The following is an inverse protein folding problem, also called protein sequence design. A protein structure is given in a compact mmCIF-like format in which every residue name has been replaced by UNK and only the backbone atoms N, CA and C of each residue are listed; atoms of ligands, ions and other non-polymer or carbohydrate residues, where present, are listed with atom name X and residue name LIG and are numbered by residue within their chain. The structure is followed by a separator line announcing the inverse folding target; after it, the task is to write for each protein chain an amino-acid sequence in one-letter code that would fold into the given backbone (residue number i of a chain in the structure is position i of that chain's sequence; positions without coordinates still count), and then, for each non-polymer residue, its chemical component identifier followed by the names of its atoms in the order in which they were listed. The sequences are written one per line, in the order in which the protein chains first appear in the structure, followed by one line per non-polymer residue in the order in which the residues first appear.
data_IF_843110146520
#
_entry.id   IF_843110146520
#
_cell.length_a   1.000
_cell.length_b   1.000
_cell.length_c   1.000
_cell.angle_alpha   90.00
_cell.angle_beta   90.00
_cell.angle_gamma   90.00
#
_symmetry.space_group_name_H-M   'P 1'
#
loop_
_entity.id
_entity.type
_entity.pdbx_description
1 polymer ?
#
# COMPACT_ATOMS: atom_id res chain seq x y z
N UNK A 1 -12.84 15.98 -0.83
CA UNK A 1 -14.55 16.26 -0.26
C UNK A 1 -15.37 15.86 0.44
N UNK A 2 -15.83 17.59 1.03
CA UNK A 2 -16.81 17.56 2.19
C UNK A 2 -18.02 17.14 1.85
N UNK A 3 -18.56 16.31 3.02
CA UNK A 3 -20.11 15.81 2.99
C UNK A 3 -20.43 16.01 4.41
N UNK A 4 -21.07 16.85 4.66
CA UNK A 4 -21.47 17.40 6.21
C UNK A 4 -20.41 17.71 7.11
N UNK A 5 -20.24 17.20 7.95
CA UNK A 5 -19.10 17.22 9.07
C UNK A 5 -18.11 16.24 8.97
N UNK A 6 -18.00 15.68 7.62
CA UNK A 6 -16.84 14.48 7.33
C UNK A 6 -16.21 15.10 5.87
N UNK A 7 -15.41 15.04 5.74
CA UNK A 7 -13.82 15.32 4.92
C UNK A 7 -13.65 14.15 4.29
N UNK A 8 -13.44 13.67 3.20
CA UNK A 8 -13.22 12.74 2.45
C UNK A 8 -11.55 13.21 1.62
N UNK A 9 -10.71 11.92 1.47
CA UNK A 9 -9.69 12.37 0.74
C UNK A 9 -8.65 10.85 0.88
N UNK A 10 -8.55 11.16 -0.89
CA UNK A 10 -7.74 9.90 -1.79
C UNK A 10 -6.80 9.43 -0.59
N UNK A 11 -5.57 8.27 -0.12
CA UNK A 11 -5.09 8.40 0.46
C UNK A 11 -3.66 7.57 -0.76
N UNK A 12 -3.20 8.36 -0.71
CA UNK A 12 -1.83 8.14 -1.46
C UNK A 12 -0.54 6.82 -1.51
N UNK A 13 -1.20 6.03 0.06
CA UNK A 13 -0.76 4.81 -0.18
C UNK A 13 0.16 4.85 1.23
N UNK A 14 -0.19 4.19 2.26
CA UNK A 14 0.58 3.97 3.77
C UNK A 14 1.67 2.91 3.42
N UNK A 15 1.72 2.83 2.75
CA UNK A 15 3.07 1.57 1.95
C UNK A 15 4.42 2.88 1.82
N UNK A 16 4.13 3.03 0.95
CA UNK A 16 5.44 4.11 0.32
C UNK A 16 5.33 4.94 0.35
N UNK A 17 4.28 5.93 0.70
CA UNK A 17 4.23 7.41 1.36
C UNK A 17 3.51 7.41 2.99
N UNK A 18 3.82 6.17 3.97
CA UNK A 18 3.80 6.60 5.00
C UNK A 18 4.00 8.08 5.62
N UNK A 19 5.34 8.73 5.07
CA UNK A 19 5.83 9.71 5.95
C UNK A 19 4.91 11.14 4.82
N UNK A 20 4.58 11.28 3.80
CA UNK A 20 3.81 12.54 2.86
C UNK A 20 2.16 11.75 3.83
N UNK A 21 1.75 10.86 3.89
CA UNK A 21 0.40 10.51 4.24
C UNK A 21 0.25 11.17 6.17
N UNK A 22 0.99 10.90 6.79
CA UNK A 22 1.47 11.54 7.80
C UNK A 22 1.64 12.71 8.37
N UNK A 23 2.37 13.50 7.12
CA UNK A 23 2.44 14.93 7.18
C UNK A 23 0.86 15.68 7.05
N UNK A 24 0.41 14.99 5.59
CA UNK A 24 -1.44 15.46 5.26
C UNK A 24 -2.16 14.87 6.71
N UNK A 25 -2.33 14.18 6.92
CA UNK A 25 -3.11 14.02 8.70
C UNK A 25 -2.63 14.70 9.65
N UNK A 26 -1.18 15.32 9.75
CA UNK A 26 -1.33 16.81 10.83
C UNK A 26 -1.77 17.91 9.70
N UNK A 27 -1.34 18.11 8.78
CA UNK A 27 -1.80 19.41 8.12
C UNK A 27 -3.15 19.52 7.57
N UNK A 28 -4.36 18.84 8.18
CA UNK A 28 -5.35 18.00 8.47
C UNK A 28 -5.71 18.23 9.82
N UNK A 29 -4.92 17.82 10.53
CA UNK A 29 -5.61 18.21 12.46
C UNK A 29 -5.49 19.84 12.69
N UNK A 30 -4.36 20.15 11.93
CA UNK A 30 -3.54 21.99 12.07
C UNK A 30 -5.41 23.02 11.85
N UNK A 31 -5.92 21.96 10.98
CA UNK A 31 -7.26 22.53 9.82
C UNK A 31 -8.69 22.86 10.79
N UNK A 32 -8.87 22.01 12.33
CA UNK A 32 -9.72 21.73 12.61
C UNK A 32 -10.29 19.71 11.76
N UNK A 33 -9.36 18.82 11.23
CA UNK A 33 -9.97 18.23 10.61
C UNK A 33 -8.79 16.98 11.44
N UNK A 34 -9.92 15.76 12.04
CA UNK A 34 -8.85 14.90 12.73
C UNK A 34 -9.52 13.26 11.98
N UNK A 35 -8.17 12.65 12.03
CA UNK A 35 -8.88 11.56 11.37
C UNK A 35 -9.44 10.21 12.09
N UNK A 36 -10.83 9.96 11.53
CA UNK A 36 -11.86 9.45 12.34
C UNK A 36 -11.36 7.65 11.81
N UNK A 37 -11.03 7.51 10.48
CA UNK A 37 -10.78 6.03 9.94
C UNK A 37 -10.42 5.96 8.72
N UNK A 38 -9.65 5.01 8.38
CA UNK A 38 -9.63 4.57 6.93
C UNK A 38 -10.53 3.89 6.43
N UNK A 39 -11.03 4.04 5.19
CA UNK A 39 -12.01 3.33 4.62
C UNK A 39 -11.54 2.25 4.27
N UNK A 40 -12.24 0.96 3.64
CA UNK A 40 -12.12 0.08 2.94
C UNK A 40 -11.43 0.28 1.49
N UNK A 41 -12.18 1.58 0.72
CA UNK A 41 -11.95 1.82 -0.17
C UNK A 41 -10.71 2.51 -0.49
N UNK A 42 -9.94 2.86 0.32
CA UNK A 42 -8.49 3.88 0.10
C UNK A 42 -8.77 5.26 0.36
N UNK A 43 -9.82 5.88 1.08
CA UNK A 43 -9.90 6.99 1.72
C UNK A 43 -9.50 7.26 3.18
N UNK A 44 -9.29 8.01 3.14
CA UNK A 44 -9.09 8.80 5.01
C UNK A 44 -10.24 9.96 4.82
N UNK A 45 -10.80 9.51 6.27
CA UNK A 45 -11.81 10.26 6.89
C UNK A 45 -11.43 10.89 7.83
N UNK A 46 -11.93 11.78 7.70
CA UNK A 46 -11.79 12.84 8.51
C UNK A 46 -13.09 13.38 9.18
N UNK A 47 -13.01 13.65 10.87
CA UNK A 47 -14.44 14.65 10.99
C UNK A 47 -14.32 15.70 11.98
N UNK A 48 -14.70 16.50 11.54
CA UNK A 48 -14.46 18.24 12.07
C UNK A 48 -14.39 18.42 13.84
N UNK A 49 -13.18 18.89 13.66
CA UNK A 49 -13.02 19.23 15.35
C UNK A 49 -12.59 20.45 15.48
N UNK A 50 -12.07 20.60 16.54
CA UNK A 50 -10.78 21.66 16.50
C UNK A 50 -9.56 21.76 16.25
N UNK A 51 -8.82 22.95 15.92
CA UNK A 51 -7.44 23.13 15.37
C UNK A 51 -6.99 22.14 16.21
N UNK A 52 -5.69 21.25 16.08
CA UNK A 52 -4.98 20.24 16.96
C UNK A 52 -3.65 20.79 16.01
N UNK A 53 -3.02 20.61 16.72
CA UNK A 53 -0.79 20.66 16.96
C UNK A 53 -0.66 19.79 17.52
N UNK A 54 -0.27 18.65 16.24
CA UNK A 54 0.22 17.39 16.88
C UNK A 54 1.29 16.75 15.67
N UNK A 55 1.68 15.51 16.35
CA UNK A 55 3.21 14.67 15.75
C UNK A 55 2.27 13.44 14.72
N UNK A 56 2.36 13.07 13.71
CA UNK A 56 2.01 12.23 13.16
C UNK A 56 2.57 10.75 12.78
N UNK A 57 2.91 9.68 12.97
CA UNK A 57 3.29 8.82 12.29
C UNK A 57 2.42 7.96 11.91
N UNK A 58 3.01 6.70 10.96
CA UNK A 58 2.36 5.82 10.36
C UNK A 58 3.42 4.45 10.26
N UNK A 59 2.82 3.17 11.15
CA UNK A 59 3.91 2.56 11.09
C UNK A 59 2.97 1.21 10.36
N UNK A 60 4.29 0.02 10.41
CA UNK A 60 3.48 -1.46 9.87
C UNK A 60 3.85 -1.93 10.70
N UNK A 61 2.70 -3.12 11.13
CA UNK A 61 2.91 -4.30 12.35
C UNK A 61 3.23 -5.69 11.44
N UNK A 62 4.21 -6.12 11.32
CA UNK A 62 4.22 -7.51 10.75
C UNK A 62 4.00 -8.63 11.41
N UNK A 63 3.81 -8.65 12.88
CA UNK A 63 3.41 -9.48 14.29
C UNK A 63 2.30 -10.49 14.11
N UNK A 64 1.71 -10.96 14.67
CA UNK A 64 0.54 -11.83 14.36
C UNK A 64 -0.59 -10.61 15.26
N UNK A 65 -1.65 -10.94 14.77
CA UNK A 65 -2.81 -10.30 14.91
C UNK A 65 -3.46 -10.62 16.76
N UNK A 66 -3.01 -11.75 17.10
CA UNK A 66 -2.80 -11.62 18.94
C UNK A 66 -1.99 -10.48 19.53
N UNK A 67 -0.85 -10.31 18.71
CA UNK A 67 0.21 -9.37 20.07
C UNK A 67 -0.28 -8.09 19.31
N UNK A 68 -1.48 -7.86 18.76
CA UNK A 68 -1.42 -5.69 18.66
C UNK A 68 -1.60 -5.33 19.53
N UNK A 69 -2.27 -5.83 20.79
CA UNK A 69 -2.57 -5.07 21.67
C UNK A 69 -1.38 -4.69 22.46
N UNK A 70 -0.37 -5.66 22.65
CA UNK A 70 0.57 -5.36 23.45
C UNK A 70 1.43 -4.32 22.46
N UNK A 71 1.69 -4.54 21.10
CA UNK A 71 2.34 -3.71 20.28
C UNK A 71 1.60 -1.95 20.39
N UNK A 72 0.16 -1.66 20.36
CA UNK A 72 -0.66 -0.55 20.92
C UNK A 72 -0.27 0.24 22.09
N UNK A 73 0.04 -1.04 23.62
CA UNK A 73 0.48 -0.83 24.85
C UNK A 73 2.04 -0.04 25.05
N UNK A 74 2.90 -0.57 24.06
CA UNK A 74 4.35 -0.24 23.89
C UNK A 74 4.62 1.39 23.14
N UNK A 75 3.23 1.89 21.82
CA UNK A 75 3.27 2.99 21.53
C UNK A 75 2.60 4.23 22.40
N UNK A 76 1.65 3.41 23.38
CA UNK A 76 0.97 4.69 23.89
C UNK A 76 2.13 4.94 25.69
N UNK A 77 3.06 4.01 25.93
CA UNK A 77 3.93 4.18 27.13
C UNK A 77 4.79 5.29 26.45
N UNK A 78 5.07 5.28 24.82
CA UNK A 78 6.29 6.25 24.17
C UNK A 78 5.46 7.70 24.16
N UNK A 79 4.31 7.86 24.35
CA UNK A 79 3.43 8.77 24.54
C UNK A 79 2.95 9.32 23.14
N UNK A 80 2.75 8.25 22.13
CA UNK A 80 2.01 7.86 20.79
C UNK A 80 0.44 7.09 21.25
N UNK A 81 -0.57 7.32 20.51
CA UNK A 81 -2.10 7.27 20.59
C UNK A 81 -2.43 6.86 19.22
N UNK A 82 -3.03 5.74 19.25
CA UNK A 82 -3.39 5.41 18.17
C UNK A 82 -4.19 6.38 17.51
N UNK A 83 -4.36 5.94 16.38
CA UNK A 83 -5.74 7.15 15.23
C UNK A 83 -6.80 6.61 14.95
N UNK A 84 -6.16 5.58 14.07
CA UNK A 84 -6.89 4.59 12.95
C UNK A 84 -5.97 3.80 12.70
N UNK A 85 -6.51 2.37 12.21
CA UNK A 85 -5.78 1.38 11.15
C UNK A 85 -6.11 0.98 10.46
N UNK A 86 -5.21 0.16 9.46
CA UNK A 86 -5.83 -0.16 8.19
C UNK A 86 -5.48 -1.63 8.65
N UNK A 87 -6.18 -2.89 8.20
CA UNK A 87 -6.20 -4.72 7.57
C UNK A 87 -5.39 -5.19 8.97
N UNK A 88 -5.13 -4.04 10.43
CA UNK A 88 -4.24 -4.84 11.26
C UNK A 88 -3.19 -4.94 11.01
N UNK A 89 -2.85 -4.31 10.35
CA UNK A 89 -1.48 -4.24 9.61
C UNK A 89 -0.98 -2.97 9.74
N UNK A 90 -1.49 -1.22 9.10
CA UNK A 90 -1.38 -0.50 9.28
C UNK A 90 -2.05 0.55 10.42
N UNK A 91 -0.84 1.44 10.88
CA UNK A 91 -1.41 1.68 12.07
C UNK A 91 -1.47 3.53 12.10
N UNK A 92 -2.07 4.66 12.43
CA UNK A 92 -1.61 5.72 12.06
C UNK A 92 -1.24 5.97 13.70
N UNK A 93 -0.08 6.71 14.20
CA UNK A 93 -0.34 7.39 15.74
C UNK A 93 -0.29 9.35 15.71
N UNK A 94 -1.09 9.48 16.92
CA UNK A 94 -0.25 10.94 16.96
C UNK A 94 0.16 11.04 18.30
N UNK A 95 1.05 12.02 18.32
CA UNK A 95 1.67 12.64 20.10
C UNK A 95 1.22 13.98 19.89
N UNK A 96 1.50 13.91 21.03
CA UNK A 96 2.25 16.17 21.28
C UNK A 96 3.59 16.49 20.63
N UNK A 97 3.08 17.64 20.09
CA UNK A 97 4.43 18.09 19.31
C UNK A 97 5.57 17.89 19.97
N UNK A 98 6.82 17.62 19.65
CA UNK A 98 8.43 17.40 20.08
C UNK A 98 8.47 15.96 20.76
N UNK A 99 7.00 15.01 20.72
CA UNK A 99 7.40 14.18 20.96
C UNK A 99 8.89 13.23 20.11
N UNK A 100 9.35 12.02 20.93
CA UNK A 100 10.48 11.53 20.40
C UNK A 100 10.00 10.43 19.22
N UNK A 101 10.97 10.53 18.11
CA UNK A 101 10.15 9.22 17.22
C UNK A 101 10.28 7.76 17.47
N UNK A 102 9.05 7.46 16.95
CA UNK A 102 9.20 5.50 17.51
C UNK A 102 10.35 4.98 17.22
N UNK A 103 11.24 5.54 15.98
CA UNK A 103 12.38 5.07 15.69
C UNK A 103 13.59 5.45 16.24
N UNK A 104 14.74 5.11 16.74
CA UNK A 104 15.80 5.80 16.95
C UNK A 104 17.07 5.55 16.38
N UNK A 105 16.95 4.06 16.12
CA UNK A 105 18.07 3.87 14.92
C UNK A 105 17.77 3.38 12.98
N UNK A 106 18.51 3.48 12.50
CA UNK A 106 18.43 2.75 11.04
C UNK A 106 17.67 1.68 10.55
N UNK A 107 18.56 0.43 11.65
CA UNK A 107 18.29 -0.67 11.49
C UNK A 107 16.99 -1.02 11.64
N UNK A 108 16.53 -0.85 12.54
CA UNK A 108 14.72 -1.16 13.35
C UNK A 108 14.09 -0.46 12.34
N UNK A 109 14.36 0.55 11.48
CA UNK A 109 13.25 1.33 10.71
C UNK A 109 13.74 0.38 8.98
N UNK A 110 14.89 0.19 8.95
CA UNK A 110 14.52 -0.30 7.45
C UNK A 110 14.36 -2.14 7.72
N UNK A 111 14.05 -2.56 9.05
CA UNK A 111 14.07 -4.05 9.14
C UNK A 111 11.94 -3.89 8.94
N UNK A 112 11.91 -2.75 9.49
CA UNK A 112 9.88 -2.42 9.54
C UNK A 112 9.82 -2.44 7.64
N UNK A 113 10.95 -1.48 7.22
CA UNK A 113 10.37 -1.47 6.00
C UNK A 113 10.54 -2.58 4.55
N UNK A 114 11.38 -3.53 5.29
CA UNK A 114 11.80 -4.84 4.89
C UNK A 114 10.56 -5.86 5.28
N UNK A 115 10.22 -5.94 5.96
CA UNK A 115 9.09 -6.76 6.51
C UNK A 115 7.56 -6.94 5.78
N UNK A 116 7.45 -5.29 5.95
CA UNK A 116 6.54 -4.45 5.32
C UNK A 116 6.71 -4.83 3.66
N UNK A 117 7.47 -4.67 2.62
CA UNK A 117 7.78 -4.98 1.17
C UNK A 117 7.33 -6.58 1.37
N UNK A 118 8.47 -7.35 2.15
CA UNK A 118 8.04 -9.22 1.90
C UNK A 118 6.28 -9.33 1.98
N UNK A 119 5.46 -8.57 3.08
CA UNK A 119 4.30 -8.93 3.16
C UNK A 119 3.48 -8.87 2.19
N UNK A 120 4.06 -7.48 1.72
CA UNK A 120 3.24 -6.91 0.44
C UNK A 120 3.59 -7.74 -0.78
N UNK A 121 4.35 -8.34 -1.10
CA UNK A 121 5.06 -9.23 -2.69
C UNK A 121 4.50 -10.34 -1.71
N UNK A 122 4.48 -11.04 -0.98
CA UNK A 122 3.94 -12.32 -0.63
C UNK A 122 2.01 -12.45 -0.22
N UNK A 123 1.58 -10.88 -0.09
CA UNK A 123 0.08 -10.82 -0.66
C UNK A 123 -0.51 -11.11 -2.15
N UNK A 124 0.55 -10.18 -3.23
CA UNK A 124 0.41 -10.20 -4.09
C UNK A 124 0.66 -11.13 -4.97
N UNK A 125 1.66 -12.38 -4.39
CA UNK A 125 1.58 -13.73 -4.38
C UNK A 125 0.71 -15.02 -4.43
N UNK A 126 0.14 -14.43 -3.26
CA UNK A 126 -1.26 -15.29 -2.70
C UNK A 126 -2.21 -15.00 -3.88
N UNK A 127 -2.24 -14.00 -4.49
CA UNK A 127 -3.55 -13.35 -5.11
C UNK A 127 -3.18 -14.02 -7.16
N UNK A 128 -1.99 -13.56 -7.18
CA UNK A 128 -1.35 -14.14 -8.74
C UNK A 128 -0.87 -15.96 -8.90
N UNK A 129 -0.21 -16.59 -7.93
CA UNK A 129 -0.08 -17.67 -8.23
C UNK A 129 -1.53 -18.85 -8.27
N UNK A 130 -2.47 -18.60 -7.77
CA UNK A 130 -4.44 -19.47 -7.71
C UNK A 130 -4.28 -18.70 -9.51
N UNK A 131 -3.78 -17.71 -9.77
CA UNK A 131 -4.35 -17.10 -11.39
C UNK A 131 -3.55 -17.48 -12.17
N UNK A 132 -2.45 -18.19 -11.89
CA UNK A 132 -1.56 -18.53 -12.71
C UNK A 132 -2.21 -19.97 -13.11
N UNK A 133 -2.00 -20.66 -11.92
CA UNK A 133 -2.47 -22.38 -11.68
C UNK A 133 -3.87 -22.28 -12.69
N UNK A 134 -4.60 -21.71 -12.40
CA UNK A 134 -6.06 -21.60 -13.29
C UNK A 134 -6.11 -21.09 -14.61
N UNK A 135 -5.38 -20.15 -15.08
CA UNK A 135 -4.66 -19.60 -16.32
C UNK A 135 -4.43 -21.19 -16.94
N UNK A 136 -3.37 -22.06 -16.73
CA UNK A 136 -2.68 -23.29 -17.05
C UNK A 136 -3.68 -24.32 -17.31
N UNK A 137 -4.00 -24.55 -16.17
CA UNK A 137 -5.54 -25.69 -16.09
C UNK A 137 -6.22 -25.33 -17.04
N UNK A 138 -6.90 -24.03 -17.61
CA UNK A 138 -8.02 -23.40 -18.53
C UNK A 138 -7.34 -23.56 -20.02
N UNK A 139 -6.26 -23.88 -20.18
CA UNK A 139 -5.51 -23.51 -21.45
C UNK A 139 -5.21 -24.71 -22.35
N UNK A 140 -4.49 -25.72 -21.59
CA UNK A 140 -3.25 -26.80 -21.12
C UNK A 140 -3.75 -28.47 -20.76
N UNK A 141 -5.07 -28.19 -20.35
CA UNK A 141 -5.22 -29.43 -19.80
C UNK A 141 -7.06 -30.21 -20.62
N UNK A 142 -6.79 -31.03 -20.94
CA UNK A 142 -8.23 -32.02 -21.58
C UNK A 142 -9.54 -31.83 -20.93
N UNK A 143 -9.39 -31.05 -20.27
CA UNK A 143 -10.79 -30.96 -19.13
C UNK A 143 -11.13 -29.96 -19.43
N UNK A 144 -11.30 -28.95 -20.34
CA UNK A 144 -11.84 -28.05 -20.96
C UNK A 144 -13.14 -29.25 -21.81
N UNK A 145 -14.35 -29.32 -20.87
CA UNK A 145 -15.95 -29.58 -21.93
C UNK A 145 -16.67 -28.46 -21.23
N UNK A 146 -16.74 -28.06 -19.96
CA UNK A 146 -17.30 -27.01 -19.42
C UNK A 146 -17.29 -25.52 -19.81
N UNK A 147 -15.65 -25.22 -20.02
CA UNK A 147 -14.83 -24.14 -20.41
C UNK A 147 -15.44 -23.58 -21.77
N UNK A 148 -15.75 -24.33 -22.32
CA UNK A 148 -16.33 -24.42 -24.00
C UNK A 148 -17.54 -23.86 -24.48
N UNK A 149 -18.21 -24.12 -23.56
CA UNK A 149 -19.79 -23.94 -23.05
C UNK A 149 -20.34 -22.39 -22.99
N UNK A 150 -18.71 -22.08 -22.38
CA UNK A 150 -19.13 -20.39 -21.55
C UNK A 150 -19.06 -19.74 -22.84
N UNK A 151 -19.96 -18.14 -23.04
CA UNK A 151 -20.21 -17.41 -24.19
C UNK A 151 -18.42 -16.58 -24.76
N UNK A 152 -17.96 -16.82 -25.65
CA UNK A 152 -16.70 -16.03 -25.98
C UNK A 152 -16.76 -14.93 -25.47
N UNK A 153 -17.32 -13.70 -25.20
CA UNK A 153 -16.95 -12.22 -24.34
C UNK A 153 -16.65 -12.79 -22.99
N UNK A 154 -17.57 -13.94 -22.54
CA UNK A 154 -17.08 -14.30 -20.89
C UNK A 154 -15.87 -14.87 -20.82
N UNK A 155 -15.65 -15.76 -21.66
CA UNK A 155 -14.32 -16.40 -21.49
C UNK A 155 -12.97 -15.30 -21.82
N UNK A 156 -12.99 -14.57 -22.58
CA UNK A 156 -12.21 -13.43 -22.75
C UNK A 156 -12.05 -12.07 -21.54
N UNK A 157 -13.06 -12.26 -20.81
CA UNK A 157 -13.07 -11.57 -19.62
C UNK A 157 -12.47 -11.85 -18.68
N UNK A 158 -13.07 -13.61 -18.59
CA UNK A 158 -11.83 -14.70 -17.48
C UNK A 158 -10.29 -14.66 -17.73
N UNK A 159 -10.39 -14.49 -19.21
CA UNK A 159 -8.86 -14.52 -19.34
C UNK A 159 -8.03 -13.47 -18.92
N UNK A 160 -8.52 -12.31 -19.69
CA UNK A 160 -8.32 -11.23 -18.82
C UNK A 160 -7.57 -11.04 -17.21
N UNK A 161 -9.33 -11.41 -16.52
CA UNK A 161 -8.75 -11.17 -15.07
C UNK A 161 -7.59 -12.33 -14.43
N UNK A 162 -7.30 -13.41 -15.27
CA UNK A 162 -6.31 -14.16 -15.01
C UNK A 162 -5.03 -13.69 -15.30
N UNK A 163 -5.18 -13.02 -16.54
CA UNK A 163 -3.63 -12.40 -17.01
C UNK A 163 -3.33 -11.11 -16.31
N UNK A 164 -4.18 -10.25 -16.32
CA UNK A 164 -3.95 -9.19 -15.26
C UNK A 164 -3.52 -9.69 -13.58
N UNK A 165 -4.34 -10.96 -13.39
CA UNK A 165 -4.01 -11.82 -11.79
C UNK A 165 -2.67 -11.98 -11.86
N UNK A 166 -1.87 -12.49 -12.97
CA UNK A 166 -0.62 -13.27 -12.98
C UNK A 166 0.51 -12.15 -12.92
N UNK A 167 0.29 -10.96 -13.67
CA UNK A 167 0.97 -9.87 -13.70
C UNK A 167 1.17 -9.08 -11.88
N UNK A 168 0.21 -9.32 -11.22
CA UNK A 168 0.23 -8.16 -10.04
C UNK A 168 1.91 -8.99 -9.08
N UNK A 169 2.38 -9.59 -9.19
CA UNK A 169 3.74 -10.38 -8.46
C UNK A 169 4.66 -9.41 -8.66
N UNK A 170 4.48 -9.18 -10.55
CA UNK A 170 5.95 -8.91 -11.43
C UNK A 170 5.95 -7.25 -11.22
N UNK A 171 4.62 -6.54 -10.77
CA UNK A 171 3.93 -5.29 -10.81
C UNK A 171 4.75 -5.29 -9.52
N UNK A 172 4.06 -5.95 -8.39
CA UNK A 172 4.48 -5.55 -6.93
C UNK A 172 5.95 -5.78 -6.14
N UNK A 173 6.68 -6.44 -7.18
CA UNK A 173 8.10 -6.08 -6.98
C UNK A 173 8.88 -4.68 -8.09
N UNK A 174 8.72 -4.49 -8.89
CA UNK A 174 8.73 -3.41 -9.87
C UNK A 174 8.58 -2.36 -9.04
N UNK A 175 7.34 -1.88 -8.35
CA UNK A 175 7.18 -1.32 -7.27
C UNK A 175 8.04 -1.10 -5.68
N UNK A 176 8.33 -2.02 -5.30
CA UNK A 176 9.36 -2.09 -4.30
C UNK A 176 10.34 -1.46 -4.81
N UNK A 177 11.16 -2.41 -5.27
CA UNK A 177 12.41 -1.72 -6.50
C UNK A 177 12.33 -0.33 -6.73
N UNK A 178 11.61 0.54 -7.65
CA UNK A 178 11.22 1.39 -8.04
C UNK A 178 11.71 2.86 -6.79
N UNK A 179 10.65 2.07 -5.50
CA UNK A 179 10.53 3.19 -4.34
C UNK A 179 11.89 3.00 -3.49
N UNK A 180 12.50 2.10 -3.48
CA UNK A 180 14.15 1.57 -3.09
C UNK A 180 15.04 2.42 -3.95
N UNK A 181 15.09 2.08 -5.14
CA UNK A 181 15.75 3.44 -6.35
C UNK A 181 15.56 4.94 -5.98
N UNK A 182 14.36 5.37 -5.77
CA UNK A 182 13.94 6.67 -6.12
C UNK A 182 14.00 7.32 -4.68
N UNK A 183 13.99 6.92 -3.34
CA UNK A 183 14.10 7.09 -2.17
C UNK A 183 14.86 6.46 -1.36
N UNK A 184 16.25 6.21 -1.94
CA UNK A 184 16.94 5.56 -0.93
C UNK A 184 17.18 5.90 0.55
N UNK A 185 17.15 6.86 0.29
CA UNK A 185 17.21 7.65 1.95
C UNK A 185 16.21 7.85 3.10
N UNK A 186 15.14 6.69 2.51
CA UNK A 186 13.79 6.59 3.16
C UNK A 186 13.84 6.18 4.52
N UNK A 187 14.74 5.19 4.45
CA UNK A 187 15.77 4.72 5.95
C UNK A 187 15.78 5.32 6.59
N UNK A 188 16.05 7.15 6.61
CA UNK A 188 16.82 7.71 7.33
C UNK A 188 15.24 8.75 7.81
N UNK A 189 14.19 8.47 7.09
CA UNK A 189 12.97 9.54 7.59
C UNK A 189 12.75 9.77 8.67
N UNK A 190 12.49 8.58 9.60
CA UNK A 190 12.24 8.91 10.81
C UNK A 190 12.86 9.99 11.56
N UNK A 191 14.01 10.63 11.30
CA UNK A 191 14.69 11.89 11.92
C UNK A 191 14.25 13.03 11.81
N UNK A 192 13.78 13.22 10.60
CA UNK A 192 13.12 14.61 9.79
C UNK A 192 11.91 13.95 8.76
N UNK A 193 10.57 13.41 9.23
CA UNK A 193 9.88 12.84 8.66
C UNK A 193 9.10 13.85 7.55
N UNK A 194 8.92 15.43 7.84
CA UNK A 194 8.09 16.14 7.06
C UNK A 194 8.98 16.88 5.72
N UNK A 195 10.24 16.80 6.27
CA UNK A 195 11.27 17.02 5.32
C UNK A 195 11.27 16.12 4.03
N UNK A 196 11.36 14.60 4.42
CA UNK A 196 11.48 13.79 3.76
C UNK A 196 9.97 13.42 2.59
N UNK A 197 8.91 13.83 3.90
CA UNK A 197 7.63 13.73 2.46
C UNK A 197 6.91 14.85 1.87
N UNK A 198 7.70 15.77 1.92
CA UNK A 198 7.66 17.10 0.85
C UNK A 198 8.49 16.71 -0.08
N UNK A 199 9.52 15.18 -0.12
CA UNK A 199 10.71 15.44 -1.08
C UNK A 199 9.24 14.56 -2.22
N UNK A 200 8.55 13.27 -1.78
CA UNK A 200 7.81 12.50 -1.77
C UNK A 200 6.78 13.18 -3.51
N UNK A 201 6.87 12.75 -4.43
CA UNK A 201 6.42 13.61 -5.65
C UNK A 201 5.33 12.19 -6.08
N UNK A 202 4.27 12.63 -5.33
CA UNK A 202 3.13 11.16 -5.81
C UNK A 202 2.80 11.25 -7.33
N UNK A 203 2.47 12.21 -7.96
CA UNK A 203 2.07 12.12 -9.50
C UNK A 203 3.23 11.79 -10.87
N UNK A 204 4.57 11.97 -10.26
CA UNK A 204 5.28 11.39 -11.06
C UNK A 204 5.67 10.04 -10.72
N UNK A 205 5.41 10.04 -9.93
CA UNK A 205 6.07 8.53 -9.44
C UNK A 205 4.66 7.50 -9.79
N UNK A 206 3.28 8.09 -9.72
CA UNK A 206 2.14 7.46 -10.47
C UNK A 206 2.92 6.95 -12.05
N UNK A 207 3.08 8.19 -12.71
CA UNK A 207 2.66 8.35 -13.98
C UNK A 207 4.62 7.61 -14.48
N UNK A 208 5.58 7.41 -13.86
CA UNK A 208 6.60 6.75 -13.82
C UNK A 208 6.58 5.11 -13.67
N UNK A 209 5.66 4.53 -12.71
CA UNK A 209 5.29 3.28 -12.61
C UNK A 209 4.42 2.53 -13.43
N UNK A 210 3.48 3.40 -13.89
CA UNK A 210 2.68 3.72 -15.16
C UNK A 210 3.13 2.68 -16.00
N UNK A 211 4.18 3.97 -16.56
CA UNK A 211 5.25 3.21 -17.75
C UNK A 211 5.95 1.97 -17.62
N UNK A 212 6.42 1.40 -16.55
CA UNK A 212 7.01 0.73 -16.47
C UNK A 212 6.26 -0.49 -15.85
N UNK A 213 4.68 -0.30 -15.65
CA UNK A 213 3.85 -1.65 -16.02
C UNK A 213 3.56 -1.53 -17.19
N UNK A 214 3.53 -0.75 -18.06
CA UNK A 214 2.92 -0.75 -19.94
C UNK A 214 3.99 -1.56 -20.39
N UNK A 215 5.30 -1.06 -19.72
CA UNK A 215 6.62 -1.64 -20.62
C UNK A 215 6.04 -3.38 -20.41
N UNK A 216 6.12 -3.77 -19.00
CA UNK A 216 6.24 -5.15 -18.74
C UNK A 216 4.99 -5.76 -19.29
N UNK A 217 3.85 -4.96 -18.90
CA UNK A 217 2.70 -5.82 -19.74
C UNK A 217 3.20 -5.95 -21.05
N UNK A 218 3.65 -5.09 -22.20
CA UNK A 218 3.98 -4.96 -23.56
C UNK A 218 5.20 -6.39 -24.10
N UNK A 219 6.05 -6.21 -22.61
CA UNK A 219 6.69 -7.30 -23.22
C UNK A 219 6.49 -8.73 -23.27
N UNK A 220 5.63 -9.09 -22.26
CA UNK A 220 5.07 -9.99 -21.77
C UNK A 220 3.73 -10.24 -22.76
N UNK A 221 2.89 -9.77 -23.06
CA UNK A 221 2.04 -9.44 -24.08
C UNK A 221 2.68 -10.14 -25.57
N UNK A 222 3.65 -9.57 -26.14
CA UNK A 222 4.58 -9.98 -27.05
C UNK A 222 4.97 -11.43 -26.60
N UNK A 223 5.51 -11.84 -25.85
CA UNK A 223 6.46 -13.27 -25.49
C UNK A 223 4.78 -14.24 -25.38
N UNK A 224 3.56 -13.82 -25.33
CA UNK A 224 2.60 -14.74 -25.01
C UNK A 224 2.28 -15.44 -26.22
N UNK A 225 1.74 -13.82 -27.37
CA UNK A 225 1.70 -13.62 -28.99
C UNK A 225 2.46 -14.55 -29.56
N UNK A 226 4.06 -14.67 -29.46
CA UNK A 226 4.92 -15.35 -30.26
C UNK A 226 4.78 -16.96 -30.09
N UNK A 227 4.79 -17.26 -28.84
CA UNK A 227 4.20 -18.81 -28.37
C UNK A 227 2.90 -19.16 -28.57
N UNK A 228 1.84 -18.39 -29.64
CA UNK A 228 -0.32 -18.75 -29.19
C UNK A 228 -0.46 -19.25 -27.42
N UNK A 229 0.32 -18.36 -26.68
CA UNK A 229 -0.10 -18.92 -25.22
C UNK A 229 -1.91 -18.41 -25.23
N UNK A 230 -2.28 -17.76 -25.89
CA UNK A 230 -3.55 -17.18 -26.39
C UNK A 230 -4.24 -17.20 -27.53
#
# INVERSE_FOLDING_TARGET
MIYGNRKYKFSKGLSFYSELEALHVKEEAENGWHLAKLSRWGFLVFEKGEPEEMEATIDFYPGKKEDIAEYLELYQLSGWYLMASYRKRYFIFKAEKGTKPAYTDVESYETKMKKESNWLILQMLMFGLPALLLLLLLNFTPLISIFDYIPRGFKGMINLLLVTGTLTPFIGFALVTYFRVVYPKRKESFKDTDNFAKRQIFFRDMLLTMIIGGLIGGVIGFIMGYFNIF
#
